data_IF_149999242131
#
_entry.id   IF_149999242131
#
_cell.length_a   1.000
_cell.length_b   1.000
_cell.length_c   1.000
_cell.angle_alpha   90.00
_cell.angle_beta   90.00
_cell.angle_gamma   90.00
#
_symmetry.space_group_name_H-M   'P 1'
#
loop_
_entity.id
_entity.type
_entity.pdbx_description
1 polymer ?
#
# COMPACT_ATOMS: atom_id res chain seq x y z
N UNK A 1 -42.73 16.66 -20.37
CA UNK A 1 -43.27 17.95 -21.33
C UNK A 1 -42.88 17.40 -22.63
N UNK A 2 -44.01 17.90 -22.75
CA UNK A 2 -43.74 19.04 -24.57
C UNK A 2 -42.48 19.49 -24.36
N UNK A 3 -41.08 18.64 -25.65
CA UNK A 3 -39.87 19.22 -25.81
C UNK A 3 -39.34 20.90 -25.82
N UNK A 4 -40.73 21.15 -26.07
CA UNK A 4 -40.09 22.97 -26.07
C UNK A 4 -40.37 23.24 -24.39
N UNK A 5 -41.60 22.83 -24.06
CA UNK A 5 -41.40 23.33 -22.27
C UNK A 5 -40.42 22.89 -21.32
N UNK A 6 -39.50 21.73 -21.48
CA UNK A 6 -38.73 21.20 -20.64
C UNK A 6 -36.90 22.14 -21.20
N UNK A 7 -37.10 22.65 -22.33
CA UNK A 7 -36.22 22.81 -23.22
C UNK A 7 -36.07 24.48 -22.52
N UNK A 8 -37.08 24.90 -22.25
CA UNK A 8 -37.48 26.39 -21.68
C UNK A 8 -37.18 26.23 -20.51
N UNK A 9 -37.36 25.30 -19.25
CA UNK A 9 -37.39 25.28 -17.52
C UNK A 9 -35.84 25.62 -17.85
N UNK A 10 -35.15 24.38 -18.61
CA UNK A 10 -33.76 24.24 -18.38
C UNK A 10 -33.17 25.70 -19.16
N UNK A 11 -32.83 26.31 -19.65
CA UNK A 11 -32.91 27.75 -20.32
C UNK A 11 -33.04 28.64 -19.18
N UNK A 12 -34.15 28.54 -18.54
CA UNK A 12 -34.96 29.29 -17.36
C UNK A 12 -33.94 28.58 -15.91
N UNK A 13 -32.84 27.89 -15.92
CA UNK A 13 -32.53 27.19 -14.93
C UNK A 13 -33.76 26.84 -13.74
N UNK A 14 -34.65 26.17 -14.10
CA UNK A 14 -35.51 25.47 -13.70
C UNK A 14 -35.30 24.60 -13.22
N UNK A 15 -34.38 23.43 -14.29
CA UNK A 15 -34.00 22.09 -14.35
C UNK A 15 -32.72 22.21 -14.40
N UNK A 16 -31.85 21.85 -13.98
CA UNK A 16 -30.37 21.34 -14.40
C UNK A 16 -30.04 20.79 -15.91
N UNK A 17 -30.92 19.71 -15.48
CA UNK A 17 -30.82 18.90 -16.53
C UNK A 17 -32.31 18.39 -17.56
N UNK A 18 -32.07 17.70 -18.98
CA UNK A 18 -33.09 17.63 -19.36
C UNK A 18 -32.81 16.07 -20.32
N UNK A 19 -33.68 14.96 -20.40
CA UNK A 19 -33.27 13.93 -21.58
C UNK A 19 -34.66 13.98 -22.01
N UNK A 20 -34.00 14.32 -23.53
CA UNK A 20 -35.42 13.67 -24.54
C UNK A 20 -35.43 12.31 -25.26
N UNK A 21 -36.63 11.52 -24.62
CA UNK A 21 -36.81 10.39 -25.30
C UNK A 21 -37.47 10.20 -26.69
N UNK A 22 -37.91 10.62 -28.05
CA UNK A 22 -38.65 10.35 -29.00
C UNK A 22 -39.83 9.72 -28.77
N UNK A 23 -40.81 10.09 -29.21
CA UNK A 23 -41.96 9.01 -29.33
C UNK A 23 -41.81 7.96 -30.17
N UNK A 24 -42.24 6.88 -29.87
CA UNK A 24 -42.20 5.50 -30.62
C UNK A 24 -40.62 5.04 -30.44
N UNK A 25 -39.83 5.35 -29.14
CA UNK A 25 -38.70 5.20 -29.08
C UNK A 25 -38.10 3.24 -28.73
N UNK A 26 -39.59 3.34 -28.01
CA UNK A 26 -39.07 1.87 -27.69
C UNK A 26 -39.79 0.64 -28.99
N UNK A 27 -40.45 1.26 -30.16
CA UNK A 27 -40.98 0.45 -31.40
C UNK A 27 -40.01 0.80 -32.27
N UNK A 28 -39.13 1.83 -32.25
CA UNK A 28 -37.89 2.09 -33.15
C UNK A 28 -36.63 1.40 -33.04
N UNK A 29 -36.54 0.97 -32.25
CA UNK A 29 -35.43 0.45 -31.12
C UNK A 29 -35.61 -0.79 -31.53
N UNK A 30 -36.81 -1.84 -31.33
CA UNK A 30 -36.87 -3.26 -31.66
C UNK A 30 -37.35 -3.56 -32.95
N UNK A 31 -37.24 -2.56 -33.45
CA UNK A 31 -37.31 -2.59 -35.14
C UNK A 31 -35.88 -2.16 -35.70
N UNK A 32 -35.10 -2.28 -35.06
CA UNK A 32 -33.90 -1.78 -35.21
C UNK A 32 -33.41 -0.27 -36.11
N UNK A 33 -34.65 0.03 -35.61
CA UNK A 33 -33.95 2.00 -36.52
C UNK A 33 -33.20 2.59 -35.39
N UNK A 34 -32.11 3.50 -36.10
CA UNK A 34 -31.45 4.31 -35.54
C UNK A 34 -32.43 5.75 -35.17
N UNK A 35 -32.46 5.97 -33.60
CA UNK A 35 -33.61 6.55 -32.90
C UNK A 35 -31.84 7.41 -31.96
N UNK A 36 -32.21 8.73 -32.01
CA UNK A 36 -31.51 9.93 -31.69
C UNK A 36 -31.66 9.94 -30.34
N UNK A 37 -31.30 9.94 -29.44
CA UNK A 37 -31.70 10.86 -27.81
C UNK A 37 -30.74 12.17 -27.78
N UNK A 38 -31.66 13.28 -27.22
CA UNK A 38 -31.11 14.40 -26.88
C UNK A 38 -31.01 14.58 -25.25
N UNK A 39 -29.65 14.54 -24.93
CA UNK A 39 -29.41 15.51 -23.67
C UNK A 39 -29.19 17.38 -23.78
N UNK A 40 -30.19 17.57 -22.76
CA UNK A 40 -29.81 19.17 -22.51
C UNK A 40 -29.52 19.17 -21.58
N UNK A 41 -28.31 20.31 -20.98
CA UNK A 41 -27.82 20.82 -19.59
C UNK A 41 -28.05 22.18 -19.61
N UNK A 42 -28.39 22.74 -18.84
CA UNK A 42 -28.21 24.03 -18.26
C UNK A 42 -26.69 24.89 -18.36
N UNK A 43 -27.25 26.37 -18.89
CA UNK A 43 -25.51 26.96 -18.54
C UNK A 43 -25.06 27.13 -17.76
N UNK A 44 -25.97 26.82 -16.75
CA UNK A 44 -24.93 26.90 -15.43
C UNK A 44 -24.54 25.36 -14.70
N UNK A 45 -24.93 24.39 -15.40
CA UNK A 45 -24.55 22.87 -15.27
C UNK A 45 -23.33 22.83 -15.42
N UNK A 46 -22.68 21.73 -14.22
CA UNK A 46 -21.25 21.15 -13.76
C UNK A 46 -20.95 20.43 -15.03
N UNK A 47 -19.52 20.50 -15.93
CA UNK A 47 -19.26 19.78 -17.04
C UNK A 47 -18.93 18.65 -16.62
N UNK A 48 -18.37 18.15 -15.58
CA UNK A 48 -17.88 17.04 -14.92
C UNK A 48 -19.13 16.53 -14.76
N UNK A 49 -20.21 16.79 -14.62
CA UNK A 49 -21.68 15.91 -13.99
C UNK A 49 -22.03 15.94 -15.92
N UNK A 50 -22.58 16.89 -16.55
CA UNK A 50 -22.71 16.44 -17.70
C UNK A 50 -22.22 15.43 -18.37
N UNK A 51 -20.89 15.29 -18.17
CA UNK A 51 -19.79 14.10 -18.62
C UNK A 51 -20.50 12.74 -18.47
N UNK A 52 -20.24 12.90 -16.86
CA UNK A 52 -20.75 11.56 -16.18
C UNK A 52 -22.50 11.37 -16.81
N UNK A 53 -23.27 12.11 -16.41
CA UNK A 53 -24.39 11.53 -17.59
C UNK A 53 -24.39 11.53 -18.88
N UNK A 54 -23.80 11.85 -19.78
CA UNK A 54 -23.29 11.02 -20.99
C UNK A 54 -22.61 10.12 -21.08
N UNK A 55 -21.44 9.80 -20.75
CA UNK A 55 -20.89 8.50 -20.32
C UNK A 55 -22.02 7.77 -19.72
N UNK A 56 -23.15 7.94 -18.82
CA UNK A 56 -24.14 6.70 -18.52
C UNK A 56 -25.07 6.71 -19.82
N UNK A 57 -25.49 7.60 -20.15
CA UNK A 57 -26.90 7.80 -21.55
C UNK A 57 -25.90 7.11 -22.73
N UNK A 58 -24.88 6.71 -22.99
CA UNK A 58 -23.90 6.49 -24.24
C UNK A 58 -23.67 5.09 -23.91
N UNK A 59 -23.42 4.60 -22.49
CA UNK A 59 -23.32 3.12 -22.25
C UNK A 59 -24.63 2.19 -22.18
N UNK A 60 -25.38 3.10 -21.21
CA UNK A 60 -26.78 2.66 -21.49
C UNK A 60 -27.67 2.16 -23.46
N UNK A 61 -27.32 3.03 -24.22
CA UNK A 61 -27.61 3.39 -25.62
C UNK A 61 -26.79 2.08 -26.17
N UNK A 62 -25.80 2.18 -26.33
CA UNK A 62 -24.73 1.23 -26.35
C UNK A 62 -24.86 -0.70 -26.65
N UNK A 63 -25.44 -0.63 -24.96
CA UNK A 63 -26.04 -1.80 -24.08
C UNK A 63 -27.67 -2.46 -25.11
N UNK A 64 -28.51 -1.41 -25.41
CA UNK A 64 -29.44 -1.67 -25.84
C UNK A 64 -29.03 -2.04 -27.41
N UNK A 65 -28.64 -0.84 -28.22
CA UNK A 65 -28.15 -0.88 -29.77
C UNK A 65 -27.71 -2.49 -29.88
N UNK A 66 -26.66 -2.72 -28.78
CA UNK A 66 -25.86 -4.36 -28.89
C UNK A 66 -26.83 -5.67 -28.57
N UNK A 67 -27.97 -5.72 -28.03
CA UNK A 67 -28.77 -6.29 -28.01
C UNK A 67 -29.75 -6.45 -28.84
N UNK A 68 -29.95 -5.55 -29.57
CA UNK A 68 -30.91 -5.37 -30.30
C UNK A 68 -30.57 -6.16 -31.86
N UNK A 69 -29.13 -5.30 -31.74
CA UNK A 69 -28.52 -6.15 -33.46
C UNK A 69 -28.25 -7.69 -33.19
N UNK A 70 -27.91 -8.24 -31.78
CA UNK A 70 -27.84 -9.73 -31.29
C UNK A 70 -29.18 -10.42 -32.17
N UNK A 71 -30.45 -10.03 -31.28
CA UNK A 71 -31.73 -10.30 -31.42
C UNK A 71 -32.59 -10.07 -33.19
N UNK A 72 -31.82 -9.55 -34.05
CA UNK A 72 -32.17 -9.04 -35.43
C UNK A 72 -31.01 -9.62 -36.12
N UNK A 73 -29.62 -10.37 -35.68
CA UNK A 73 -28.81 -11.35 -36.21
C UNK A 73 -29.31 -12.59 -36.03
N UNK A 74 -29.56 -12.89 -34.96
CA UNK A 74 -31.03 -14.40 -34.52
C UNK A 74 -31.91 -14.88 -35.59
N UNK A 75 -32.70 -13.94 -35.52
CA UNK A 75 -33.66 -13.43 -36.74
C UNK A 75 -33.01 -13.84 -38.04
N UNK A 76 -32.37 -13.54 -38.39
CA UNK A 76 -31.88 -13.49 -39.78
C UNK A 76 -31.10 -14.70 -40.14
N UNK A 77 -30.85 -15.03 -39.21
CA UNK A 77 -30.26 -16.47 -39.40
C UNK A 77 -31.67 -17.51 -39.43
N UNK A 78 -32.35 -17.42 -38.76
CA UNK A 78 -33.81 -18.00 -38.87
C UNK A 78 -34.19 -17.96 -39.98
N UNK A 79 -34.21 -16.97 -40.64
CA UNK A 79 -34.71 -16.60 -41.66
C UNK A 79 -33.83 -17.03 -43.17
N UNK A 80 -32.87 -17.30 -42.93
CA UNK A 80 -31.87 -17.85 -43.69
C UNK A 80 -31.76 -19.37 -43.34
N UNK A 81 -31.88 -20.30 -42.49
CA UNK A 81 -32.29 -21.39 -42.37
C UNK A 81 -33.46 -22.15 -42.73
N UNK A 82 -34.25 -21.33 -42.44
CA UNK A 82 -35.80 -21.52 -43.26
C UNK A 82 -35.85 -21.85 -44.70
N UNK A 83 -34.82 -21.48 -45.33
CA UNK A 83 -34.81 -21.01 -46.60
C UNK A 83 -34.11 -22.57 -47.15
N UNK A 84 -33.30 -23.47 -46.33
CA UNK A 84 -32.72 -24.50 -46.54
C UNK A 84 -33.61 -25.11 -45.55
N UNK A 85 -34.27 -27.03 -46.37
CA UNK A 85 -35.08 -27.42 -45.78
C UNK A 85 -33.89 -28.50 -45.27
N UNK A 86 -33.56 -28.23 -43.77
CA UNK A 86 -33.01 -29.03 -43.20
C UNK A 86 -33.81 -29.20 -41.12
N UNK A 87 -33.89 -29.79 -40.83
CA UNK A 87 -34.43 -30.08 -39.41
C UNK A 87 -33.98 -29.38 -38.28
N UNK A 88 -34.06 -28.32 -38.23
CA UNK A 88 -32.96 -27.20 -37.68
C UNK A 88 -33.33 -27.37 -35.88
N UNK A 89 -32.34 -28.20 -35.22
CA UNK A 89 -32.54 -28.41 -34.08
C UNK A 89 -32.59 -26.60 -32.87
N UNK A 90 -31.96 -26.11 -34.22
CA UNK A 90 -31.99 -24.65 -33.08
C UNK A 90 -32.86 -23.51 -33.97
N UNK A 91 -34.40 -23.89 -32.89
CA UNK A 91 -35.57 -22.32 -33.56
C UNK A 91 -35.12 -21.31 -33.14
N UNK A 92 -35.62 -20.47 -33.87
CA UNK A 92 -34.55 -18.80 -33.39
C UNK A 92 -36.00 -18.27 -32.09
N UNK A 93 -36.55 -19.12 -31.52
CA UNK A 93 -37.67 -18.32 -30.86
C UNK A 93 -36.51 -18.83 -29.12
N UNK A 94 -35.94 -20.10 -29.17
CA UNK A 94 -35.36 -20.70 -28.18
C UNK A 94 -33.60 -20.16 -28.37
N UNK A 95 -33.19 -19.70 -29.01
CA UNK A 95 -32.29 -18.64 -29.02
C UNK A 95 -32.08 -17.26 -28.85
N UNK A 96 -33.35 -16.87 -28.94
CA UNK A 96 -33.89 -15.08 -28.71
C UNK A 96 -33.94 -14.98 -27.28
N UNK A 97 -35.05 -16.24 -26.86
CA UNK A 97 -35.37 -16.48 -25.29
C UNK A 97 -33.63 -17.04 -24.18
N UNK A 98 -33.20 -17.69 -25.26
CA UNK A 98 -31.63 -17.85 -24.40
C UNK A 98 -30.64 -16.57 -24.67
N UNK A 99 -30.76 -15.85 -25.26
CA UNK A 99 -29.80 -14.92 -25.68
C UNK A 99 -30.50 -13.13 -24.44
N UNK A 100 -32.14 -13.13 -24.60
CA UNK A 100 -32.71 -12.45 -23.50
C UNK A 100 -31.99 -12.89 -22.09
N UNK A 101 -32.21 -14.21 -21.86
CA UNK A 101 -32.15 -14.55 -20.80
C UNK A 101 -30.29 -14.55 -20.13
N UNK A 102 -29.59 -14.32 -20.74
CA UNK A 102 -28.18 -14.09 -20.75
C UNK A 102 -27.74 -12.33 -20.33
N UNK A 103 -28.56 -11.83 -21.69
CA UNK A 103 -28.22 -10.59 -20.85
C UNK A 103 -29.09 -9.81 -19.86
N UNK A 104 -29.90 -10.62 -18.92
CA UNK A 104 -30.53 -10.34 -17.46
C UNK A 104 -29.73 -10.74 -16.08
N UNK A 105 -29.06 -11.91 -16.97
CA UNK A 105 -27.81 -12.48 -16.22
C UNK A 105 -26.66 -11.55 -16.28
N UNK A 106 -26.03 -10.78 -16.78
CA UNK A 106 -25.49 -10.34 -17.13
C UNK A 106 -25.57 -8.50 -16.59
N UNK A 107 -27.15 -8.12 -16.45
CA UNK A 107 -27.22 -7.42 -15.48
C UNK A 107 -26.86 -7.54 -14.27
N UNK A 108 -27.06 -8.26 -13.27
CA UNK A 108 -27.36 -9.15 -12.33
C UNK A 108 -26.23 -9.29 -11.74
N UNK A 109 -24.93 -9.89 -12.74
CA UNK A 109 -23.53 -10.46 -12.66
C UNK A 109 -23.21 -10.54 -13.49
N UNK A 110 -22.08 -8.93 -13.28
CA UNK A 110 -21.29 -8.19 -14.64
C UNK A 110 -20.11 -9.37 -14.57
N UNK A 111 -19.56 -9.64 -15.93
CA UNK A 111 -18.26 -10.61 -16.27
C UNK A 111 -17.00 -9.26 -15.70
N UNK A 112 -17.34 -8.04 -15.67
CA UNK A 112 -16.47 -7.40 -15.19
C UNK A 112 -17.20 -6.20 -15.04
N UNK A 113 -16.61 -5.63 -13.53
CA UNK A 113 -17.28 -5.07 -11.84
C UNK A 113 -15.78 -3.77 -12.23
N UNK A 114 -16.14 -2.72 -12.06
CA UNK A 114 -15.80 -1.60 -12.09
C UNK A 114 -15.81 -1.43 -10.12
N UNK A 115 -14.71 -1.43 -9.84
CA UNK A 115 -14.41 -1.29 -8.18
C UNK A 115 -13.88 0.25 -7.97
N UNK A 116 -15.10 1.06 -7.93
CA UNK A 116 -15.00 2.52 -7.47
C UNK A 116 -14.10 2.41 -6.40
N UNK A 117 -13.09 2.99 -6.22
CA UNK A 117 -12.32 3.18 -5.47
C UNK A 117 -11.95 4.71 -5.18
N UNK A 118 -12.62 5.35 -4.27
CA UNK A 118 -12.44 6.82 -3.70
C UNK A 118 -11.42 7.11 -3.22
N UNK A 119 -10.97 8.48 -3.62
CA UNK A 119 -9.09 8.86 -3.15
C UNK A 119 -9.30 8.73 -1.68
N UNK A 120 -10.14 8.67 -1.04
CA UNK A 120 -10.07 8.76 0.40
C UNK A 120 -9.76 7.43 0.82
N UNK A 121 -10.04 6.44 0.29
CA UNK A 121 -9.21 4.72 0.05
C UNK A 121 -7.66 4.37 -0.55
N UNK A 122 -7.20 5.43 -1.29
CA UNK A 122 -6.25 5.09 -2.15
C UNK A 122 -5.09 6.45 -1.39
N UNK A 123 -5.70 7.65 0.10
CA UNK A 123 -5.13 8.28 0.22
C UNK A 123 -4.71 6.71 1.57
N UNK A 124 -5.70 6.29 2.37
CA UNK A 124 -5.23 5.20 3.22
C UNK A 124 -4.63 4.34 2.89
N UNK A 125 -4.41 3.53 1.79
CA UNK A 125 -3.29 2.70 1.14
C UNK A 125 -1.84 3.38 1.08
N UNK A 126 -1.93 5.17 1.00
CA UNK A 126 -0.71 6.11 1.15
C UNK A 126 -0.28 5.84 2.66
N UNK A 127 -1.69 5.79 3.22
CA UNK A 127 -0.84 6.14 4.51
C UNK A 127 -0.03 4.91 5.15
N UNK A 128 -0.25 3.99 4.50
CA UNK A 128 0.68 2.60 4.84
C UNK A 128 2.14 3.11 4.58
N UNK A 129 2.50 3.72 3.90
CA UNK A 129 3.77 4.47 3.59
C UNK A 129 4.02 5.98 3.95
N UNK A 130 3.95 6.07 5.58
CA UNK A 130 4.64 7.05 5.62
C UNK A 130 6.18 6.99 6.13
N UNK A 131 6.53 8.38 5.23
CA UNK A 131 8.30 8.49 5.76
C UNK A 131 8.56 8.42 6.86
N UNK A 132 7.73 9.09 7.64
CA UNK A 132 8.55 8.80 9.35
C UNK A 132 8.14 7.55 9.63
N UNK A 133 7.19 6.47 9.28
CA UNK A 133 7.02 5.23 9.54
C UNK A 133 8.35 4.34 9.23
N UNK A 134 9.30 4.77 8.01
CA UNK A 134 10.29 4.41 7.79
C UNK A 134 11.60 5.03 7.96
N UNK A 135 11.57 6.05 8.27
CA UNK A 135 12.80 6.59 8.62
C UNK A 135 13.41 6.94 9.95
N UNK A 136 11.79 6.81 11.13
CA UNK A 136 11.90 6.41 12.39
C UNK A 136 12.75 5.04 12.78
N UNK A 137 11.93 4.36 12.60
CA UNK A 137 12.28 2.59 12.90
C UNK A 137 14.38 2.69 12.02
N UNK A 138 14.27 3.03 10.50
CA UNK A 138 15.70 2.94 10.07
C UNK A 138 16.57 3.82 10.70
N UNK A 139 16.50 5.02 11.51
CA UNK A 139 17.31 5.66 12.26
C UNK A 139 17.57 4.95 13.59
N UNK A 140 16.60 4.85 14.24
CA UNK A 140 16.68 3.85 15.89
C UNK A 140 17.91 3.34 15.60
N UNK A 141 17.28 2.05 14.55
CA UNK A 141 18.50 1.01 14.47
C UNK A 141 19.35 1.12 14.32
N UNK A 142 20.02 2.39 13.73
CA UNK A 142 20.95 2.97 13.17
C UNK A 142 21.87 3.29 14.25
N UNK A 143 21.06 4.44 15.29
CA UNK A 143 21.72 4.66 16.47
C UNK A 143 21.90 3.64 17.60
N UNK A 144 20.95 2.65 17.76
CA UNK A 144 21.25 1.66 18.37
C UNK A 144 22.54 0.81 18.14
N UNK A 145 23.03 0.61 16.41
CA UNK A 145 23.98 -0.67 16.34
C UNK A 145 25.61 0.54 16.44
N UNK A 146 25.23 2.09 16.53
CA UNK A 146 26.11 3.14 16.48
C UNK A 146 26.68 2.41 17.82
N UNK A 147 26.01 2.65 19.10
CA UNK A 147 26.29 1.76 21.11
C UNK A 147 27.14 0.37 20.91
N UNK A 148 27.37 -0.12 20.16
CA UNK A 148 28.35 -1.32 19.46
C UNK A 148 29.56 -0.59 19.76
N UNK A 149 29.57 0.07 19.03
CA UNK A 149 31.01 1.40 18.17
C UNK A 149 31.77 1.90 20.05
N UNK A 150 30.83 2.21 20.52
CA UNK A 150 31.06 2.98 21.94
C UNK A 150 31.19 1.72 22.72
N UNK A 151 30.43 1.12 23.30
CA UNK A 151 30.02 -0.09 24.00
C UNK A 151 32.21 -1.23 24.12
N UNK A 152 32.19 -1.06 22.26
CA UNK A 152 33.78 -1.64 22.18
C UNK A 152 34.48 -0.60 22.75
N UNK A 153 35.08 0.91 22.20
CA UNK A 153 35.52 1.57 22.26
C UNK A 153 35.70 1.38 24.10
N UNK A 154 34.28 1.40 24.86
CA UNK A 154 34.94 1.51 26.36
C UNK A 154 35.60 0.36 26.70
N UNK A 155 35.04 -0.83 26.52
CA UNK A 155 36.29 -2.22 26.61
C UNK A 155 37.57 -1.86 26.74
N UNK A 156 37.78 -1.84 25.18
CA UNK A 156 39.30 -1.61 24.99
C UNK A 156 39.98 -0.64 25.90
N UNK A 157 39.15 0.50 26.16
CA UNK A 157 39.96 1.68 26.96
C UNK A 157 39.94 0.69 28.29
N UNK A 158 39.25 0.05 28.41
CA UNK A 158 39.60 -0.38 30.35
C UNK A 158 40.76 -1.43 29.97
N UNK A 159 41.06 -2.29 28.66
CA UNK A 159 42.05 -3.20 28.74
C UNK A 159 43.18 -2.34 28.73
N UNK A 160 43.46 -1.25 27.66
CA UNK A 160 44.78 -0.48 27.72
C UNK A 160 44.95 0.08 29.07
N UNK A 161 43.93 0.72 30.16
CA UNK A 161 44.51 1.20 31.57
C UNK A 161 44.42 -0.10 32.34
N UNK A 162 44.82 -1.16 32.00
CA UNK A 162 44.85 -2.39 32.34
C UNK A 162 43.66 -2.72 33.92
N UNK A 163 42.35 -1.56 33.72
CA UNK A 163 40.93 -2.24 35.00
C UNK A 163 40.56 -3.41 34.65
N UNK A 164 40.63 -3.55 33.42
CA UNK A 164 40.39 -5.16 32.87
C UNK A 164 40.78 -6.34 33.15
N UNK A 165 42.14 -6.30 33.63
CA UNK A 165 42.83 -7.57 34.08
C UNK A 165 42.40 -7.63 35.39
N UNK A 166 42.14 -6.42 35.81
CA UNK A 166 41.86 -6.65 37.81
C UNK A 166 40.17 -7.13 37.91
N UNK A 167 39.41 -6.94 36.97
CA UNK A 167 38.08 -7.86 36.84
C UNK A 167 38.27 -8.90 36.80
N UNK A 168 39.22 -9.52 35.98
CA UNK A 168 39.33 -10.96 35.57
C UNK A 168 40.24 -11.79 36.45
N UNK A 169 40.60 -11.03 37.44
CA UNK A 169 41.49 -11.54 38.79
C UNK A 169 40.30 -11.84 40.27
N UNK A 170 39.54 -10.53 40.04
CA UNK A 170 38.41 -10.60 41.09
C UNK A 170 37.55 -12.40 41.00
N UNK A 171 36.95 -12.14 41.99
CA UNK A 171 36.60 -13.53 42.61
C UNK A 171 34.79 -13.44 41.83
N UNK A 172 34.61 -12.90 40.64
CA UNK A 172 33.52 -12.75 39.54
C UNK A 172 33.36 -14.10 38.24
N UNK A 173 32.53 -14.60 38.48
CA UNK A 173 32.18 -15.57 37.04
C UNK A 173 31.87 -15.04 35.90
N UNK A 174 32.32 -15.77 35.08
CA UNK A 174 32.49 -15.14 33.79
C UNK A 174 30.99 -14.54 33.06
N UNK A 175 29.79 -15.29 33.47
CA UNK A 175 28.57 -14.64 33.43
C UNK A 175 28.40 -13.30 33.93
N UNK A 176 28.80 -13.01 35.40
CA UNK A 176 28.45 -11.99 35.87
C UNK A 176 29.55 -10.84 35.43
N UNK A 177 30.69 -10.83 34.92
CA UNK A 177 31.92 -10.25 34.07
C UNK A 177 30.99 -9.58 32.79
N UNK A 178 30.84 -10.48 31.91
CA UNK A 178 29.94 -10.18 31.00
C UNK A 178 28.80 -9.66 31.10
N UNK A 179 28.06 -10.09 32.05
CA UNK A 179 26.42 -9.48 31.94
C UNK A 179 26.89 -7.74 32.88
N UNK A 180 27.49 -7.77 33.77
CA UNK A 180 27.89 -6.54 34.04
C UNK A 180 28.30 -5.49 33.38
N UNK A 181 29.27 -6.08 32.24
CA UNK A 181 29.41 -4.83 31.36
C UNK A 181 28.60 -4.72 30.03
N UNK A 182 28.19 -5.70 30.01
CA UNK A 182 27.01 -5.38 28.83
C UNK A 182 25.56 -4.27 29.41
N UNK A 183 25.40 -4.95 30.59
CA UNK A 183 24.26 -3.89 31.00
C UNK A 183 23.92 -2.64 31.00
N UNK A 184 25.56 -1.68 31.20
CA UNK A 184 25.33 0.04 31.11
C UNK A 184 24.63 -0.29 29.38
N UNK A 185 25.21 -0.46 28.44
CA UNK A 185 25.16 -0.36 27.36
C UNK A 185 23.76 -0.87 26.86
N UNK A 186 23.69 -2.10 27.54
CA UNK A 186 21.85 -2.42 27.26
C UNK A 186 20.74 -1.02 27.69
N UNK A 187 21.01 -0.98 29.03
CA UNK A 187 20.36 0.11 29.29
C UNK A 187 20.32 1.44 28.79
N UNK A 188 21.64 1.53 28.49
CA UNK A 188 21.25 3.22 27.63
C UNK A 188 20.16 3.33 26.12
N UNK A 189 21.06 2.11 25.42
CA UNK A 189 20.40 1.73 24.03
C UNK A 189 18.62 1.57 24.89
N UNK A 190 18.25 1.02 25.97
CA UNK A 190 16.86 1.29 25.62
C UNK A 190 16.34 2.21 26.32
N UNK A 191 16.97 3.38 26.63
CA UNK A 191 16.72 4.21 27.22
C UNK A 191 16.19 5.22 26.08
N UNK A 192 17.59 4.95 24.71
CA UNK A 192 18.23 5.78 23.72
C UNK A 192 16.30 5.37 23.00
N UNK A 193 16.34 4.41 22.63
CA UNK A 193 14.86 3.64 21.66
C UNK A 193 13.91 4.46 22.22
N UNK A 194 13.33 4.47 23.73
CA UNK A 194 12.47 4.94 24.65
C UNK A 194 12.66 6.70 24.04
N UNK A 195 13.50 7.19 24.42
CA UNK A 195 13.34 8.87 23.66
C UNK A 195 13.14 8.93 22.55
N UNK A 196 13.77 8.35 21.22
CA UNK A 196 13.48 8.24 19.89
C UNK A 196 11.99 8.15 19.94
N UNK A 197 11.26 7.19 20.35
CA UNK A 197 10.20 6.93 19.77
C UNK A 197 9.34 7.89 20.50
N UNK A 198 9.57 7.77 21.85
CA UNK A 198 8.26 9.07 22.49
C UNK A 198 8.90 10.46 21.57
N UNK A 199 9.78 11.11 21.71
CA UNK A 199 9.72 12.31 20.59
C UNK A 199 9.43 12.11 19.18
N UNK A 200 9.56 11.24 18.12
CA UNK A 200 9.02 10.60 17.19
C UNK A 200 7.58 10.87 17.78
N UNK A 201 6.40 9.84 19.13
CA UNK A 201 5.10 10.16 18.76
C UNK A 201 4.84 11.84 19.17
N UNK A 202 5.44 12.73 20.02
CA UNK A 202 5.01 13.68 20.51
C UNK A 202 5.87 15.22 19.72
N UNK A 203 7.00 14.95 19.60
CA UNK A 203 7.31 16.25 18.86
C UNK A 203 7.36 16.41 17.06
N UNK A 204 7.19 15.35 16.55
CA UNK A 204 7.04 15.38 15.15
C UNK A 204 5.52 15.70 14.99
N UNK A 205 4.52 15.73 15.70
CA UNK A 205 3.11 16.33 15.23
C UNK A 205 3.38 17.82 15.53
N UNK A 206 4.10 17.87 16.59
CA UNK A 206 4.26 19.82 16.85
C UNK A 206 4.45 20.27 15.84
N UNK A 207 5.41 19.46 14.99
CA UNK A 207 6.23 20.00 13.60
C UNK A 207 5.45 20.07 12.71
N UNK A 208 4.04 19.76 12.53
CA UNK A 208 3.45 19.58 11.63
C UNK A 208 3.77 18.05 10.33
N UNK A 209 4.59 17.22 11.29
CA UNK A 209 5.11 15.90 10.64
C UNK A 209 3.98 14.76 11.29
N UNK A 210 3.91 14.30 10.32
CA UNK A 210 2.71 12.58 10.57
C UNK A 210 3.59 12.02 12.50
N UNK A 211 2.60 11.22 12.55
CA UNK A 211 2.98 10.76 14.50
C UNK A 211 3.10 9.53 13.54
N UNK A 212 4.72 9.01 14.47
CA UNK A 212 5.09 7.54 14.65
C UNK A 212 3.73 6.58 15.01
N UNK A 213 3.27 5.89 14.42
CA UNK A 213 2.76 4.56 14.03
C UNK A 213 3.58 3.29 14.51
N UNK A 214 3.67 2.79 15.84
CA UNK A 214 4.08 1.13 15.84
C UNK A 214 3.11 0.17 15.92
N UNK A 215 2.22 0.13 15.46
CA UNK A 215 1.20 -1.10 15.47
C UNK A 215 0.44 -1.00 16.51
N UNK A 216 -0.11 -2.04 16.80
CA UNK A 216 -1.47 -1.99 17.71
C UNK A 216 -1.16 -2.79 18.96
N UNK A 217 0.23 -3.26 18.68
CA UNK A 217 0.69 -4.20 19.86
C UNK A 217 2.36 -3.61 20.52
N UNK A 218 2.37 -3.06 21.50
CA UNK A 218 3.11 -2.43 22.45
C UNK A 218 4.01 -3.19 22.96
N UNK A 219 3.61 -4.34 23.32
CA UNK A 219 4.23 -6.04 24.07
C UNK A 219 5.31 -6.15 22.81
N UNK A 220 5.00 -6.36 22.04
CA UNK A 220 5.53 -6.79 20.45
C UNK A 220 7.04 -5.46 20.70
N UNK A 221 6.68 -5.19 20.32
CA UNK A 221 7.83 -2.98 20.13
C UNK A 221 8.77 -3.41 21.44
N UNK A 222 8.29 -3.61 22.35
CA UNK A 222 9.12 -3.47 23.91
C UNK A 222 10.00 -4.81 23.54
N UNK A 223 9.57 -6.28 23.64
CA UNK A 223 10.32 -7.66 23.52
C UNK A 223 11.18 -7.62 21.84
N UNK A 224 11.22 -6.56 21.08
CA UNK A 224 12.16 -6.54 20.35
C UNK A 224 12.80 -5.67 20.27
N UNK A 225 12.85 -4.40 20.98
CA UNK A 225 13.51 -3.54 21.88
C UNK A 225 14.56 -4.03 22.94
N UNK A 226 14.21 -4.70 23.30
CA UNK A 226 15.46 -5.93 24.14
C UNK A 226 16.15 -6.86 23.76
N UNK A 227 15.49 -7.46 22.56
CA UNK A 227 16.64 -8.07 21.83
C UNK A 227 17.11 -7.66 21.30
N UNK A 228 16.83 -6.62 20.58
CA UNK A 228 17.85 -5.27 19.79
C UNK A 228 18.82 -5.01 20.28
N UNK A 229 18.58 -4.46 21.82
CA UNK A 229 19.51 -3.84 22.80
C UNK A 229 20.35 -4.61 23.02
N UNK A 230 20.09 -6.20 23.30
CA UNK A 230 20.91 -7.20 24.07
C UNK A 230 21.84 -7.47 22.36
N UNK A 231 21.06 -7.80 21.30
CA UNK A 231 22.41 -7.93 19.96
C UNK A 231 22.98 -7.01 19.69
N UNK A 232 23.18 -5.43 20.25
CA UNK A 232 23.64 -4.23 20.33
C UNK A 232 25.05 -4.49 21.25
N UNK A 233 24.41 -4.90 21.95
CA UNK A 233 25.69 -5.26 23.34
C UNK A 233 26.35 -5.99 23.02
N UNK A 234 25.91 -7.42 22.18
CA UNK A 234 26.65 -8.44 22.10
C UNK A 234 27.32 -8.40 20.86
N UNK A 235 27.22 -7.37 19.84
CA UNK A 235 27.92 -6.98 18.89
C UNK A 235 29.27 -5.82 19.58
N UNK A 236 29.12 -5.42 20.00
CA UNK A 236 30.09 -4.67 20.98
C UNK A 236 31.23 -5.00 21.74
N UNK A 237 30.50 -6.04 22.35
CA UNK A 237 31.26 -7.18 22.58
C UNK A 237 32.51 -7.97 21.95
N UNK A 238 31.95 -8.23 20.83
CA UNK A 238 32.43 -9.20 19.62
C UNK A 238 33.76 -8.33 19.01
N UNK A 239 33.17 -6.90 18.93
CA UNK A 239 34.13 -5.55 18.30
C UNK A 239 35.54 -5.62 19.21
N UNK A 240 34.59 -5.59 20.89
CA UNK A 240 36.24 -5.15 21.63
C UNK A 240 37.34 -6.34 21.63
N UNK A 241 36.86 -7.46 21.61
CA UNK A 241 37.42 -8.94 20.99
C UNK A 241 38.20 -8.69 20.21
N UNK A 242 37.95 -8.41 18.79
CA UNK A 242 39.08 -8.68 17.61
C UNK A 242 39.25 -7.58 17.41
N UNK A 243 39.08 -6.32 17.87
CA UNK A 243 39.92 -4.60 17.89
C UNK A 243 40.93 -5.19 18.54
N UNK A 244 42.31 -4.31 17.56
CA UNK A 244 43.50 -4.26 18.33
C UNK A 244 43.91 -2.76 18.97
N UNK A 245 43.01 -1.56 18.28
CA UNK A 245 43.52 -0.46 18.26
C UNK A 245 42.09 0.44 18.02
N UNK A 246 42.64 2.05 18.51
CA UNK A 246 40.81 2.36 18.75
C UNK A 246 40.32 2.94 17.25
N UNK A 247 41.58 2.96 16.58
CA UNK A 247 41.74 3.16 14.97
C UNK A 247 40.52 1.84 14.51
N UNK A 248 40.95 0.50 14.41
CA UNK A 248 40.08 -0.48 14.53
C UNK A 248 38.52 -0.81 14.94
N UNK A 249 38.60 -0.03 15.87
CA UNK A 249 37.31 0.38 16.85
C UNK A 249 36.17 0.80 16.02
N UNK A 250 36.92 2.37 15.29
CA UNK A 250 35.86 3.45 14.94
C UNK A 250 35.54 2.52 13.20
N UNK A 251 36.78 2.37 12.77
CA UNK A 251 36.84 1.86 11.11
C UNK A 251 35.90 0.98 10.92
N UNK A 252 35.70 -0.18 11.80
CA UNK A 252 34.94 -1.88 12.02
C UNK A 252 33.74 -1.27 11.93
N UNK A 253 33.25 -0.65 12.99
CA UNK A 253 32.14 -0.51 13.95
C UNK A 253 31.32 0.63 12.61
N UNK A 254 32.07 1.76 11.95
CA UNK A 254 31.58 2.79 11.18
C UNK A 254 31.16 1.94 9.78
N UNK A 255 32.06 1.24 9.45
CA UNK A 255 31.62 0.03 8.14
C UNK A 255 30.58 -1.18 8.19
N UNK A 256 30.63 -1.52 9.60
CA UNK A 256 29.75 -2.82 9.56
C UNK A 256 28.00 -1.75 9.91
N UNK A 257 28.26 -0.62 10.43
CA UNK A 257 27.23 0.22 10.82
C UNK A 257 26.61 0.64 9.34
N UNK A 258 27.14 1.21 8.44
CA UNK A 258 27.05 1.82 6.74
C UNK A 258 26.41 0.42 6.37
N UNK A 259 27.25 -0.33 6.50
CA UNK A 259 27.19 -1.54 5.12
C UNK A 259 25.47 -2.53 5.39
N UNK A 260 25.80 -2.47 7.13
CA UNK A 260 24.75 -3.01 7.34
C UNK A 260 23.55 -2.59 7.79
N UNK A 261 23.83 -1.29 7.42
CA UNK A 261 22.23 0.03 7.48
C UNK A 261 21.80 -0.30 6.14
N UNK A 262 22.74 -0.21 5.15
CA UNK A 262 22.21 -0.10 3.88
C UNK A 262 21.09 -1.08 3.22
N UNK A 263 21.74 -2.28 3.66
CA UNK A 263 21.30 -3.80 3.47
C UNK A 263 19.88 -4.33 3.84
N UNK A 264 19.76 -3.08 5.18
CA UNK A 264 18.98 -3.66 6.37
C UNK A 264 17.35 -3.48 5.88
N UNK A 265 16.94 -2.39 4.97
CA UNK A 265 15.97 -1.51 4.46
C UNK A 265 15.76 -0.31 5.22
N UNK A 266 16.39 0.10 5.93
CA UNK A 266 16.67 1.08 7.26
C UNK A 266 16.63 2.69 6.43
N UNK A 267 17.36 2.60 5.15
CA UNK A 267 17.46 4.32 4.13
C UNK A 267 15.99 3.85 3.01
N UNK A 268 16.11 2.76 2.43
CA UNK A 268 15.14 2.65 1.64
C UNK A 268 14.29 0.95 1.57
N UNK A 269 13.35 0.86 1.03
CA UNK A 269 12.16 0.10 1.60
C UNK A 269 12.91 -1.13 0.86
N UNK A 270 12.30 -2.07 1.64
CA UNK A 270 13.05 -3.50 1.18
C UNK A 270 12.90 -3.92 0.13
N UNK A 271 11.60 -3.64 -0.48
CA UNK A 271 10.64 -4.15 -1.98
C UNK A 271 11.49 -3.23 -3.34
N UNK A 272 12.23 -2.40 -2.93
CA UNK A 272 13.28 -2.05 -4.00
C UNK A 272 14.78 -1.78 -3.86
N UNK A 273 15.34 -2.76 -2.87
CA UNK A 273 15.77 -4.26 -2.63
C UNK A 273 15.75 -4.66 -3.84
N UNK A 274 16.49 -4.91 -4.54
CA UNK A 274 16.90 -6.06 -5.93
C UNK A 274 16.72 -7.47 -5.40
N UNK A 275 16.48 -8.54 -5.94
CA UNK A 275 16.32 -9.81 -4.59
C UNK A 275 17.98 -10.41 -4.18
N UNK A 276 19.15 -10.11 -5.03
CA UNK A 276 20.64 -10.11 -3.95
C UNK A 276 20.85 -9.54 -2.55
N UNK A 277 20.49 -8.09 -2.81
CA UNK A 277 20.50 -7.05 -1.32
C UNK A 277 19.21 -7.54 -0.53
N UNK A 278 17.87 -7.60 -1.24
CA UNK A 278 16.96 -8.63 -0.15
C UNK A 278 17.44 -9.54 0.66
N UNK A 279 18.23 -10.77 0.25
CA UNK A 279 18.23 -11.50 0.57
C UNK A 279 19.92 -11.66 1.67
N UNK A 280 20.76 -10.64 1.25
CA UNK A 280 21.97 -10.34 1.60
C UNK A 280 21.30 -9.55 3.37
N UNK A 281 20.44 -8.78 3.32
CA UNK A 281 20.11 -8.22 4.16
C UNK A 281 19.47 -8.90 5.70
N UNK A 282 19.07 -10.22 5.24
CA UNK A 282 18.13 -11.34 5.59
C UNK A 282 19.01 -11.90 6.54
N UNK A 283 20.55 -11.61 6.59
CA UNK A 283 21.90 -12.03 7.39
C UNK A 283 21.82 -10.88 8.73
N UNK A 284 21.55 -9.87 8.51
CA UNK A 284 22.23 -8.51 9.35
C UNK A 284 21.07 -8.74 10.44
N UNK A 285 21.37 -8.13 11.97
CA UNK A 285 20.00 -7.92 12.75
C UNK A 285 19.61 -6.69 12.59
N UNK A 286 19.87 -5.88 11.39
CA UNK A 286 19.50 -4.69 11.60
C UNK A 286 18.34 -4.77 10.82
N UNK A 287 18.46 -5.57 9.50
CA UNK A 287 17.32 -6.21 8.73
C UNK A 287 15.86 -6.55 9.48
N UNK A 288 16.54 -7.53 10.54
CA UNK A 288 15.08 -8.03 11.32
C UNK A 288 14.62 -6.76 12.30
N UNK A 289 15.27 -5.83 13.04
CA UNK A 289 15.15 -4.54 13.77
C UNK A 289 14.34 -3.78 13.28
N UNK A 290 14.59 -3.64 11.92
CA UNK A 290 14.04 -2.62 10.76
C UNK A 290 12.99 -3.28 10.49
N UNK A 291 12.34 -4.30 9.76
CA UNK A 291 11.46 -5.20 9.63
C UNK A 291 10.07 -4.99 11.10
N UNK A 292 10.87 -5.74 12.20
CA UNK A 292 9.97 -5.75 13.15
C UNK A 292 9.40 -4.36 13.87
N UNK A 293 10.07 -3.38 13.29
CA UNK A 293 9.28 -1.76 13.82
C UNK A 293 8.60 -2.00 13.13
N UNK A 294 8.64 -1.47 11.91
CA UNK A 294 7.55 -1.48 10.37
C UNK A 294 6.76 -2.78 9.99
N UNK A 295 6.38 -3.58 10.68
CA UNK A 295 5.34 -4.66 10.80
C UNK A 295 3.81 -4.30 11.35
#
# INVERSE_FOLDING_TARGET
YEEADARAQVEGEQLEYALFIPAGFTDGVAAGDSVTLVLVSGPSADGERVEAMRTVVDGVSKDLSLQTQLIAGFRQMDQMMQASEGEGVFTSELAVAQAQSQFERAKTAPLVGIDLKTPDAILREREEFSAVGLTVPGATVLFVFLMAGTTAMSIYSEKKTGTFRRLLAAPLGKAELLSGKMLPGFVTVLIQIAAIFAASIILLPLIGLDRLYLGNDPLAVVVVSVVVALCSASLGLLLSAIARTEAQISGISTVALWVMGAVSGAFVPTFFLGDFLGTVGKITPHYWAVSAYTA
#
